data_IF_619632242631
#
_entry.id   IF_619632242631
#
_cell.length_a   1.000
_cell.length_b   1.000
_cell.length_c   1.000
_cell.angle_alpha   90.00
_cell.angle_beta   90.00
_cell.angle_gamma   90.00
#
_symmetry.space_group_name_H-M   'P 1'
#
loop_
_entity.id
_entity.type
_entity.pdbx_description
1 polymer ?
#
# COMPACT_ATOMS: atom_id res chain seq x y z
N UNK A 1 89.12 -8.24 -39.35
CA UNK A 1 88.75 -9.24 -39.56
C UNK A 1 87.13 -9.36 -38.74
N UNK A 2 86.23 -8.72 -39.20
CA UNK A 2 83.95 -9.43 -38.61
C UNK A 2 84.12 -7.90 -37.95
N UNK A 3 83.35 -6.88 -37.96
CA UNK A 3 82.32 -6.40 -37.26
C UNK A 3 80.78 -6.73 -37.73
N UNK A 4 80.26 -6.60 -36.71
CA UNK A 4 78.32 -6.90 -37.41
C UNK A 4 77.64 -8.00 -36.53
N UNK A 5 77.66 -8.17 -35.54
CA UNK A 5 76.89 -9.66 -34.94
C UNK A 5 75.83 -8.69 -33.78
N UNK A 6 75.03 -7.52 -33.96
CA UNK A 6 74.26 -6.92 -32.70
C UNK A 6 73.03 -6.04 -33.47
N UNK A 7 72.70 -6.84 -34.42
CA UNK A 7 70.95 -6.15 -35.38
C UNK A 7 70.12 -7.10 -35.08
N UNK A 8 70.57 -8.63 -34.93
CA UNK A 8 69.46 -9.55 -34.60
C UNK A 8 69.09 -9.73 -33.66
N UNK A 9 69.92 -9.72 -32.38
CA UNK A 9 69.39 -9.84 -30.78
C UNK A 9 68.78 -8.75 -30.70
N UNK A 10 68.57 -7.69 -31.19
CA UNK A 10 68.23 -6.58 -30.11
C UNK A 10 66.51 -6.29 -31.12
N UNK A 11 66.47 -6.62 -32.48
CA UNK A 11 65.38 -7.20 -33.37
C UNK A 11 64.48 -7.92 -32.42
N UNK A 12 64.67 -9.50 -32.35
CA UNK A 12 64.42 -10.26 -31.46
C UNK A 12 63.98 -9.62 -30.38
N UNK A 13 64.78 -9.02 -29.51
CA UNK A 13 64.67 -8.72 -28.07
C UNK A 13 62.67 -7.52 -28.06
N UNK A 14 63.08 -6.96 -29.58
CA UNK A 14 61.91 -6.09 -29.32
C UNK A 14 60.53 -6.06 -29.84
N UNK A 15 60.99 -7.46 -31.01
CA UNK A 15 59.68 -8.62 -31.26
C UNK A 15 59.35 -8.94 -30.13
N UNK A 16 60.06 -10.11 -29.35
CA UNK A 16 59.44 -10.38 -28.30
C UNK A 16 58.54 -9.57 -26.92
N UNK A 17 59.47 -8.36 -27.06
CA UNK A 17 58.31 -7.41 -25.97
C UNK A 17 57.46 -6.73 -26.49
N UNK A 18 57.27 -6.77 -27.79
CA UNK A 18 55.73 -6.01 -28.60
C UNK A 18 54.82 -7.14 -28.69
N UNK A 19 54.91 -8.43 -28.50
CA UNK A 19 54.26 -9.54 -28.53
C UNK A 19 53.83 -9.91 -27.29
N UNK A 20 54.52 -10.05 -26.54
CA UNK A 20 54.22 -9.69 -24.79
C UNK A 20 53.37 -8.79 -24.20
N UNK A 21 53.39 -7.36 -25.16
CA UNK A 21 52.28 -6.54 -24.36
C UNK A 21 51.21 -6.63 -25.06
N UNK A 22 51.11 -6.80 -26.39
CA UNK A 22 49.94 -7.22 -27.14
C UNK A 22 49.32 -8.41 -26.19
N UNK A 23 49.79 -9.79 -26.26
CA UNK A 23 48.99 -10.33 -25.51
C UNK A 23 48.55 -10.08 -24.05
N UNK A 24 49.63 -9.49 -22.99
CA UNK A 24 48.88 -8.51 -21.43
C UNK A 24 47.81 -7.91 -21.95
N UNK A 25 47.85 -6.52 -22.87
CA UNK A 25 46.54 -6.17 -23.28
C UNK A 25 45.12 -7.30 -23.60
N UNK A 26 45.78 -7.92 -24.42
CA UNK A 26 44.41 -9.01 -24.70
C UNK A 26 44.11 -9.55 -23.40
N UNK A 27 44.94 -9.91 -22.58
CA UNK A 27 44.18 -10.77 -21.36
C UNK A 27 43.35 -9.50 -20.48
N UNK A 28 43.76 -8.00 -20.35
CA UNK A 28 43.76 -7.48 -19.74
C UNK A 28 41.72 -7.17 -20.39
N UNK A 29 41.77 -7.01 -21.53
CA UNK A 29 40.51 -7.15 -22.30
C UNK A 29 39.90 -8.14 -21.88
N UNK A 30 40.06 -9.65 -21.99
CA UNK A 30 39.30 -10.73 -21.66
C UNK A 30 38.70 -10.46 -20.13
N UNK A 31 39.79 -10.52 -19.44
CA UNK A 31 39.36 -10.11 -17.63
C UNK A 31 38.69 -9.45 -18.00
N UNK A 32 38.10 -7.96 -18.13
CA UNK A 32 37.17 -7.41 -18.09
C UNK A 32 36.05 -7.55 -18.58
N UNK A 33 35.84 -7.84 -20.08
CA UNK A 33 35.20 -8.43 -20.34
C UNK A 33 34.04 -9.50 -19.75
N UNK A 34 34.62 -10.65 -19.63
CA UNK A 34 34.33 -11.57 -18.99
C UNK A 34 33.80 -11.17 -17.06
N UNK A 35 34.15 -9.65 -16.52
CA UNK A 35 34.10 -9.48 -15.18
C UNK A 35 32.84 -8.47 -15.40
N UNK A 36 32.54 -7.52 -16.67
CA UNK A 36 31.33 -6.99 -17.04
C UNK A 36 30.13 -7.68 -17.57
N UNK A 37 30.48 -9.04 -17.83
CA UNK A 37 29.43 -9.63 -18.02
C UNK A 37 28.67 -10.40 -17.03
N UNK A 38 29.59 -11.06 -16.14
CA UNK A 38 29.27 -11.47 -14.77
C UNK A 38 28.38 -10.50 -13.61
N UNK A 39 29.41 -9.37 -13.59
CA UNK A 39 28.43 -8.10 -13.30
C UNK A 39 27.09 -7.62 -13.57
N UNK A 40 27.04 -7.58 -15.19
CA UNK A 40 25.43 -7.08 -15.54
C UNK A 40 24.57 -8.05 -15.13
N UNK A 41 24.72 -9.46 -15.22
CA UNK A 41 23.98 -10.53 -15.05
C UNK A 41 23.29 -10.44 -13.42
N UNK A 42 24.41 -9.71 -12.61
CA UNK A 42 24.01 -10.11 -11.22
C UNK A 42 23.48 -8.95 -10.78
N UNK A 43 23.86 -7.97 -11.40
CA UNK A 43 22.72 -6.52 -10.90
C UNK A 43 21.43 -6.52 -11.35
N UNK A 44 21.25 -7.02 -12.67
CA UNK A 44 19.88 -6.96 -13.17
C UNK A 44 18.99 -7.97 -12.48
N UNK A 45 19.37 -9.51 -12.01
CA UNK A 45 18.77 -10.31 -11.37
C UNK A 45 18.23 -9.42 -9.91
N UNK A 46 19.53 -8.88 -9.13
CA UNK A 46 19.31 -8.75 -7.87
C UNK A 46 18.00 -7.70 -7.92
N UNK A 47 18.20 -6.47 -8.91
CA UNK A 47 17.27 -5.62 -8.51
C UNK A 47 16.00 -6.21 -9.23
N UNK A 48 15.73 -7.37 -10.23
CA UNK A 48 14.25 -7.52 -10.23
C UNK A 48 13.55 -8.62 -8.96
N UNK A 49 14.66 -9.22 -8.74
CA UNK A 49 14.41 -10.26 -7.45
C UNK A 49 13.76 -9.11 -6.19
N UNK A 50 14.40 -8.05 -5.87
CA UNK A 50 13.87 -6.96 -5.01
C UNK A 50 13.00 -6.26 -5.21
N UNK A 51 12.89 -6.44 -6.87
CA UNK A 51 11.56 -5.44 -6.91
C UNK A 51 10.27 -6.52 -6.72
N UNK A 52 10.29 -7.99 -7.31
CA UNK A 52 9.23 -8.83 -6.62
C UNK A 52 9.13 -9.05 -5.34
N UNK A 53 10.38 -9.33 -4.34
CA UNK A 53 10.41 -9.18 -3.03
C UNK A 53 9.28 -8.16 -2.35
N UNK A 54 9.84 -6.87 -3.14
CA UNK A 54 9.14 -5.37 -2.63
C UNK A 54 7.60 -5.42 -3.01
N UNK A 55 7.01 -5.90 -4.15
CA UNK A 55 5.68 -5.79 -4.91
C UNK A 55 4.88 -6.98 -3.93
N UNK A 56 5.71 -8.62 -3.43
CA UNK A 56 4.90 -9.40 -2.96
C UNK A 56 4.93 -8.39 -1.26
N UNK A 57 5.67 -7.90 -0.56
CA UNK A 57 5.43 -6.68 0.63
C UNK A 57 4.74 -6.34 0.46
N UNK A 58 4.87 -5.45 -0.60
CA UNK A 58 3.16 -4.24 -0.78
C UNK A 58 2.14 -5.06 -0.71
N UNK A 59 1.76 -6.00 -1.68
CA UNK A 59 0.58 -7.03 -2.20
C UNK A 59 0.69 -7.41 -0.63
N UNK A 60 0.85 -8.26 0.06
CA UNK A 60 0.68 -8.39 1.31
C UNK A 60 0.15 -7.42 2.25
N UNK A 61 0.74 -6.14 2.52
CA UNK A 61 0.57 -5.32 3.21
C UNK A 61 -0.53 -4.58 2.70
N UNK A 62 -0.87 -4.79 1.71
CA UNK A 62 -2.71 -4.38 1.25
C UNK A 62 -3.44 -5.52 1.37
N UNK A 63 -3.02 -6.72 1.28
CA UNK A 63 -3.94 -7.68 2.02
C UNK A 63 -4.48 -7.94 3.38
N UNK A 64 -3.03 -7.58 3.96
CA UNK A 64 -3.28 -7.12 5.68
C UNK A 64 -4.63 -5.66 6.05
N UNK A 65 -4.41 -4.89 5.41
CA UNK A 65 -4.57 -3.93 5.66
C UNK A 65 -6.51 -4.13 5.18
N UNK A 66 -6.96 -4.99 4.17
CA UNK A 66 -7.98 -5.10 3.74
C UNK A 66 -8.82 -5.94 4.67
N UNK A 67 -7.77 -6.83 5.04
CA UNK A 67 -8.74 -8.03 6.11
C UNK A 67 -8.80 -7.33 7.47
N UNK A 68 -7.93 -6.18 7.80
CA UNK A 68 -8.14 -5.65 9.09
C UNK A 68 -9.65 -4.95 8.91
N UNK A 69 -9.66 -4.04 7.99
CA UNK A 69 -11.59 -3.66 7.67
C UNK A 69 -12.09 -4.23 7.66
N UNK A 70 -12.66 -5.18 7.23
CA UNK A 70 -12.96 -6.50 6.97
C UNK A 70 -13.86 -7.34 8.47
N UNK A 71 -12.74 -7.29 9.23
CA UNK A 71 -12.63 -7.64 10.56
C UNK A 71 -13.45 -6.45 11.51
N UNK A 72 -12.89 -5.38 11.17
CA UNK A 72 -13.60 -4.11 11.89
C UNK A 72 -14.90 -4.00 11.42
N UNK A 73 -15.36 -3.96 10.00
CA UNK A 73 -16.79 -4.20 10.09
C UNK A 73 -18.17 -5.52 10.56
N UNK A 74 -17.07 -6.58 10.57
CA UNK A 74 -17.64 -7.68 10.89
C UNK A 74 -17.72 -7.65 12.59
N UNK A 75 -16.90 -6.86 13.26
CA UNK A 75 -17.02 -6.21 15.07
C UNK A 75 -18.39 -5.24 14.61
N UNK A 76 -18.32 -4.44 14.02
CA UNK A 76 -19.80 -3.31 14.44
C UNK A 76 -20.46 -3.89 13.87
N UNK A 77 -20.73 -4.55 12.62
CA UNK A 77 -22.15 -5.61 12.27
C UNK A 77 -22.65 -6.33 13.14
N UNK A 78 -21.60 -6.75 14.23
CA UNK A 78 -22.28 -8.14 14.93
C UNK A 78 -22.60 -7.25 16.53
N UNK A 79 -22.35 -5.64 16.51
CA UNK A 79 -22.98 -5.19 17.85
C UNK A 79 -24.96 -5.11 17.87
N UNK A 80 -24.79 -5.22 19.37
CA UNK A 80 -26.31 -5.11 19.25
C UNK A 80 -27.12 -4.34 18.50
N UNK A 81 -26.75 -3.10 18.31
CA UNK A 81 -27.53 -1.98 18.40
C UNK A 81 -27.80 -1.95 16.96
N UNK A 82 -26.77 -2.58 15.84
CA UNK A 82 -27.00 -3.37 14.33
C UNK A 82 -28.53 -4.14 14.46
N UNK A 83 -28.71 -5.46 14.78
CA UNK A 83 -29.63 -6.00 14.97
C UNK A 83 -30.75 -5.51 15.74
N UNK A 84 -30.40 -4.54 16.49
CA UNK A 84 -31.96 -3.07 17.30
C UNK A 84 -32.17 -2.82 16.08
N UNK A 85 -31.55 -1.75 15.81
CA UNK A 85 -31.88 -0.85 14.38
C UNK A 85 -33.49 -1.73 13.74
N UNK A 86 -32.80 -3.06 12.97
CA UNK A 86 -33.48 -3.90 12.28
C UNK A 86 -34.85 -4.08 12.71
N UNK A 87 -34.69 -4.21 14.37
CA UNK A 87 -35.88 -5.29 14.67
C UNK A 87 -36.85 -3.60 15.17
N UNK A 88 -36.10 -2.77 15.33
CA UNK A 88 -37.37 -1.32 15.60
C UNK A 88 -37.44 -0.99 14.49
N UNK A 89 -36.98 -1.01 13.31
CA UNK A 89 -37.25 -0.06 12.17
C UNK A 89 -38.59 -0.88 12.03
N UNK A 90 -38.41 -2.67 11.94
CA UNK A 90 -39.78 -3.31 11.64
C UNK A 90 -40.83 -3.21 12.54
N UNK A 91 -40.72 -2.80 13.36
CA UNK A 91 -41.78 -2.47 15.25
C UNK A 91 -42.10 -1.43 15.45
N UNK A 92 -42.53 -0.04 14.53
CA UNK A 92 -43.08 0.83 14.94
C UNK A 92 -42.29 1.49 15.43
N UNK A 93 -40.75 1.76 15.48
CA UNK A 93 -39.55 2.15 15.78
C UNK A 93 -39.05 1.50 17.77
N UNK A 94 -39.51 0.56 18.24
CA UNK A 94 -39.34 -0.02 19.27
C UNK A 94 -39.08 -1.35 19.40
N UNK A 95 -37.93 -1.96 19.52
CA UNK A 95 -37.45 -3.24 19.69
C UNK A 95 -38.53 -3.88 20.48
N UNK A 96 -39.07 -5.30 19.90
CA UNK A 96 -39.30 -6.32 21.04
C UNK A 96 -39.02 -7.01 21.67
N UNK A 97 -37.72 -6.95 21.43
CA UNK A 97 -36.66 -7.73 22.52
C UNK A 97 -36.45 -7.52 23.64
N UNK A 98 -36.51 -6.17 23.81
CA UNK A 98 -36.09 -5.09 25.06
C UNK A 98 -36.88 -3.99 25.16
N UNK A 99 -37.35 -3.17 24.65
CA UNK A 99 -38.33 -2.09 24.39
C UNK A 99 -37.07 -0.96 23.99
N UNK A 100 -36.02 -1.28 23.51
CA UNK A 100 -35.28 0.12 23.16
C UNK A 100 -35.96 0.21 22.10
N UNK A 101 -35.86 1.95 22.44
CA UNK A 101 -36.17 3.00 20.72
C UNK A 101 -35.53 3.08 19.72
N UNK A 102 -35.82 3.07 18.56
CA UNK A 102 -34.71 3.40 17.39
C UNK A 102 -33.88 4.49 17.53
N UNK A 103 -34.70 5.60 18.45
CA UNK A 103 -33.59 6.41 18.63
C UNK A 103 -31.81 6.04 19.54
N UNK A 104 -32.85 5.47 20.74
CA UNK A 104 -31.82 4.80 21.48
C UNK A 104 -30.49 4.31 20.83
N UNK A 105 -31.25 3.20 20.15
CA UNK A 105 -30.06 2.48 19.15
C UNK A 105 -28.95 3.05 18.45
N UNK A 106 -29.81 4.51 17.66
CA UNK A 106 -29.16 4.87 16.61
C UNK A 106 -27.89 5.60 17.86
N UNK A 107 -28.16 6.63 18.74
CA UNK A 107 -27.01 7.06 19.80
C UNK A 107 -26.10 6.00 19.75
N UNK A 108 -26.79 4.76 20.78
CA UNK A 108 -25.84 3.50 20.94
C UNK A 108 -24.27 3.50 19.99
N UNK A 109 -25.01 3.77 18.65
CA UNK A 109 -24.07 2.99 17.32
C UNK A 109 -23.60 3.91 17.01
N UNK A 110 -23.77 5.41 17.54
CA UNK A 110 -23.29 6.51 17.00
C UNK A 110 -22.38 6.88 18.46
N UNK A 111 -22.04 6.58 19.21
CA UNK A 111 -21.24 6.35 20.53
C UNK A 111 -20.34 5.64 19.64
N UNK A 112 -20.59 4.16 19.61
CA UNK A 112 -19.70 3.45 19.30
C UNK A 112 -18.74 3.60 18.07
N UNK A 113 -19.46 4.50 16.68
CA UNK A 113 -18.41 4.72 15.62
C UNK A 113 -17.58 5.68 16.50
N UNK A 114 -17.76 6.83 16.95
CA UNK A 114 -16.98 7.86 17.79
C UNK A 114 -15.69 7.59 18.41
N UNK A 115 -16.10 6.44 19.33
CA UNK A 115 -15.04 5.40 19.54
C UNK A 115 -14.09 4.94 18.71
N UNK A 116 -14.63 4.15 18.07
CA UNK A 116 -13.80 3.13 16.87
C UNK A 116 -13.38 3.89 15.87
N UNK A 117 -13.25 5.63 15.63
CA UNK A 117 -12.44 6.16 15.05
C UNK A 117 -12.06 6.82 15.19
N UNK A 118 -12.02 7.39 16.84
CA UNK A 118 -11.18 7.81 17.50
C UNK A 118 -9.82 6.84 18.02
N UNK A 119 -9.58 5.39 17.98
CA UNK A 119 -9.05 4.77 18.23
C UNK A 119 -8.30 3.93 17.06
N UNK A 120 -9.10 4.68 15.46
CA UNK A 120 -8.58 4.07 14.40
C UNK A 120 -8.22 5.16 13.35
N UNK A 121 -7.22 5.69 13.62
CA UNK A 121 -6.39 6.76 13.05
C UNK A 121 -6.68 6.99 11.42
N UNK A 122 -7.01 5.43 10.53
CA UNK A 122 -6.66 5.82 9.28
C UNK A 122 -8.50 5.55 8.98
N UNK A 123 -9.18 5.74 9.83
CA UNK A 123 -10.99 5.02 9.11
C UNK A 123 -10.85 6.61 9.57
N UNK A 124 -11.53 7.79 8.54
CA UNK A 124 -12.13 9.05 8.64
C UNK A 124 -13.37 8.97 8.52
N UNK A 125 -14.09 7.91 8.38
CA UNK A 125 -15.82 7.79 8.32
C UNK A 125 -16.28 6.51 8.34
N UNK A 126 -17.36 6.46 9.13
CA UNK A 126 -18.30 5.55 9.13
C UNK A 126 -19.59 5.92 9.24
N UNK A 127 -20.76 4.83 8.34
CA UNK A 127 -22.05 5.58 7.64
C UNK A 127 -22.95 4.31 8.11
N UNK A 128 -24.01 4.62 7.77
CA UNK A 128 -24.93 3.39 8.04
C UNK A 128 -25.96 4.28 6.49
N UNK A 129 -26.32 3.57 5.57
CA UNK A 129 -27.09 3.80 4.49
C UNK A 129 -28.25 2.94 4.71
N UNK A 130 -29.63 3.91 4.55
CA UNK A 130 -30.92 3.00 4.71
C UNK A 130 -31.11 2.28 2.88
N UNK A 131 -31.52 1.54 3.04
CA UNK A 131 -31.98 0.32 1.65
C UNK A 131 -33.45 1.04 1.02
N UNK A 132 -33.25 2.28 0.56
CA UNK A 132 -34.22 3.00 -0.04
C UNK A 132 -33.53 3.60 -1.39
N UNK A 133 -35.21 4.35 -2.06
CA UNK A 133 -35.01 4.55 -3.48
C UNK A 133 -33.38 5.43 -3.29
N UNK A 134 -33.43 6.55 -2.55
CA UNK A 134 -32.29 8.04 -2.08
C UNK A 134 -31.08 7.38 -1.46
N UNK A 135 -30.89 5.74 -0.86
CA UNK A 135 -30.06 5.66 -0.61
C UNK A 135 -29.44 6.41 0.91
N UNK A 136 -29.93 7.35 1.44
CA UNK A 136 -30.15 8.30 2.81
C UNK A 136 -29.17 7.61 3.59
N UNK A 137 -28.12 8.92 4.36
CA UNK A 137 -27.43 8.78 5.35
C UNK A 137 -28.38 8.69 6.48
N UNK A 138 -28.65 7.57 7.25
CA UNK A 138 -29.26 6.93 9.15
C UNK A 138 -28.36 7.91 9.81
N UNK A 139 -26.86 7.34 9.74
CA UNK A 139 -25.98 7.36 10.77
C UNK A 139 -24.67 7.92 9.64
N UNK A 140 -23.94 8.81 9.90
CA UNK A 140 -23.12 9.39 9.80
C UNK A 140 -21.63 10.30 10.76
N UNK A 141 -20.81 9.27 11.44
CA UNK A 141 -19.62 10.04 12.00
C UNK A 141 -18.69 10.07 11.12
N UNK A 142 -18.01 11.05 11.08
CA UNK A 142 -16.29 11.49 10.62
C UNK A 142 -15.68 12.19 11.56
N UNK A 143 -14.41 12.05 11.18
CA UNK A 143 -13.43 13.12 11.49
C UNK A 143 -12.98 14.23 10.79
N UNK A 144 -13.45 15.62 11.72
CA UNK A 144 -12.83 16.91 11.19
C UNK A 144 -11.82 17.30 11.62
N UNK A 145 -10.48 17.62 10.94
CA UNK A 145 -9.74 18.50 11.91
C UNK A 145 -8.91 17.65 13.16
N UNK A 146 -8.90 16.60 13.39
CA UNK A 146 -8.61 15.63 14.61
C UNK A 146 -9.91 15.61 15.27
N UNK A 147 -10.51 16.03 15.56
CA UNK A 147 -11.66 15.82 16.01
C UNK A 147 -12.89 14.66 15.59
N UNK A 148 -13.88 14.31 16.58
CA UNK A 148 -14.49 12.80 15.71
C UNK A 148 -15.93 13.23 16.10
N UNK A 149 -16.87 13.56 14.68
CA UNK A 149 -18.08 14.42 14.91
C UNK A 149 -19.41 13.60 14.32
N UNK A 150 -20.68 13.22 14.97
CA UNK A 150 -21.72 12.61 14.67
C UNK A 150 -22.29 14.30 13.61
N UNK A 151 -22.11 13.97 12.41
CA UNK A 151 -23.00 13.82 11.64
C UNK A 151 -24.44 14.55 11.51
N UNK A 152 -24.87 15.30 11.42
CA UNK A 152 -26.55 15.36 11.81
C UNK A 152 -27.06 15.62 10.23
N UNK A 153 -27.96 14.69 9.48
CA UNK A 153 -28.61 14.86 8.59
C UNK A 153 -28.94 16.46 8.52
N UNK A 154 -28.77 17.31 7.79
CA UNK A 154 -29.51 19.07 8.09
C UNK A 154 -29.13 19.05 6.34
N UNK A 155 -30.39 19.24 5.77
CA UNK A 155 -30.48 19.70 4.18
C UNK A 155 -29.41 20.81 4.09
N UNK A 156 -28.82 21.44 4.52
CA UNK A 156 -27.48 23.00 4.41
C UNK A 156 -26.53 21.89 4.18
N UNK A 157 -25.60 20.57 4.02
CA UNK A 157 -24.52 19.84 3.69
C UNK A 157 -24.97 19.46 2.40
N UNK A 158 -25.87 19.45 1.72
CA UNK A 158 -26.15 19.33 0.60
C UNK A 158 -25.13 20.43 -0.39
N UNK A 159 -25.79 21.63 -0.27
CA UNK A 159 -25.45 22.11 -1.43
C UNK A 159 -23.80 23.41 -1.42
N UNK A 160 -23.03 22.64 -0.28
CA UNK A 160 -21.38 22.80 -0.52
C UNK A 160 -20.79 21.82 -0.60
N UNK A 161 -21.59 20.47 -1.55
CA UNK A 161 -20.48 19.70 -2.42
C UNK A 161 -20.81 19.59 -3.98
N UNK A 162 -21.43 20.82 -4.35
CA UNK A 162 -21.88 20.95 -5.53
C UNK A 162 -20.81 22.28 -5.78
N UNK A 163 -20.11 23.47 -5.06
CA UNK A 163 -19.21 24.21 -5.44
C UNK A 163 -17.84 24.05 -5.28
N UNK A 164 -17.44 22.92 -5.17
CA UNK A 164 -16.01 22.63 -4.86
C UNK A 164 -15.54 21.20 -5.84
N UNK A 165 -16.05 21.37 -6.49
CA UNK A 165 -15.47 19.88 -8.04
C UNK A 165 -15.39 21.03 -9.18
#
# INVERSE_FOLDING_TARGET
>A
MSFLKSSSSISEAKSTLGLALVLATVLVVLVVGLFESNIKATAESQTFTALEESAASAENAANSQVRKYINALNFLHQTPPISGIVRATENENLDPKDGTTLEQWKQRLETIFVAFIENNEEVDQLRIIQANEDGSEFIRVERNGGSVLVVKATIYNLKQREVTS
#
